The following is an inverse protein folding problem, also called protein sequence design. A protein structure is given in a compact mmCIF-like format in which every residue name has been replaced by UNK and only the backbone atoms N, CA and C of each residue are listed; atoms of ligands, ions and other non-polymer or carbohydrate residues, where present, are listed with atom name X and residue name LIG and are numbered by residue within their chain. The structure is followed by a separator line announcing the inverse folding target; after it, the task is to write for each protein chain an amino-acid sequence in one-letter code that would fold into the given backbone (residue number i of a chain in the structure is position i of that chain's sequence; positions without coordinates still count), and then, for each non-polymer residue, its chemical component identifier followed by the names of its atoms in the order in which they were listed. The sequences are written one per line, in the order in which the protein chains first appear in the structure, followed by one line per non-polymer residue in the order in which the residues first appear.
data_IF_656614031147
#
_entry.id   IF_656614031147
#
_cell.length_a   1.000
_cell.length_b   1.000
_cell.length_c   1.000
_cell.angle_alpha   90.00
_cell.angle_beta   90.00
_cell.angle_gamma   90.00
#
_symmetry.space_group_name_H-M   'P 1'
#
loop_
_entity.id
_entity.type
_entity.pdbx_description
1 polymer ?
#
# COMPACT_ATOMS: atom_id res chain seq x y z
N UNK A 1 -22.40 37.51 33.87
CA UNK A 1 -22.56 36.46 33.58
C UNK A 1 -22.25 36.00 32.16
N UNK A 2 -21.29 35.43 31.32
CA UNK A 2 -21.54 35.40 29.96
C UNK A 2 -23.25 35.05 29.82
N UNK A 3 -23.88 35.09 28.44
CA UNK A 3 -24.53 33.87 27.90
C UNK A 3 -24.12 32.91 27.79
N UNK A 4 -24.82 31.84 27.82
CA UNK A 4 -24.48 30.52 27.41
C UNK A 4 -24.45 30.28 26.54
N UNK A 5 -25.39 31.03 25.52
CA UNK A 5 -26.01 31.14 23.72
C UNK A 5 -24.44 31.86 23.30
N UNK A 6 -23.75 32.63 23.68
CA UNK A 6 -22.96 32.78 23.41
C UNK A 6 -21.92 32.33 23.37
N UNK A 7 -20.99 31.79 24.65
CA UNK A 7 -20.40 31.08 24.54
C UNK A 7 -20.27 29.88 23.90
N UNK A 8 -21.45 29.26 23.86
CA UNK A 8 -21.32 28.09 22.75
C UNK A 8 -21.59 28.61 21.23
N UNK A 9 -22.13 29.41 21.29
CA UNK A 9 -21.78 29.40 19.39
C UNK A 9 -20.06 29.98 18.94
N UNK A 10 -19.68 30.62 19.84
CA UNK A 10 -18.41 31.13 19.82
C UNK A 10 -17.57 30.03 19.73
N UNK A 11 -17.97 28.78 20.65
CA UNK A 11 -16.99 27.59 20.54
C UNK A 11 -17.07 26.75 19.66
N UNK A 12 -18.63 27.09 18.95
CA UNK A 12 -18.79 25.86 17.63
C UNK A 12 -18.69 27.07 16.14
N UNK A 13 -18.31 28.28 16.91
CA UNK A 13 -17.60 28.63 15.27
C UNK A 13 -16.09 28.44 15.13
N UNK A 14 -15.60 28.22 16.66
CA UNK A 14 -14.09 27.67 17.00
C UNK A 14 -13.67 27.16 16.20
N UNK A 15 -14.85 25.45 16.43
CA UNK A 15 -14.71 24.10 16.09
C UNK A 15 -14.43 24.12 14.47
N UNK A 16 -15.74 24.69 14.25
CA UNK A 16 -16.21 24.96 12.60
C UNK A 16 -14.56 25.24 11.73
N UNK A 17 -13.56 26.57 12.11
CA UNK A 17 -12.85 26.87 11.99
C UNK A 17 -11.69 25.86 11.71
N UNK A 18 -11.54 25.16 12.83
CA UNK A 18 -10.36 24.25 13.36
C UNK A 18 -10.69 22.90 12.13
N UNK A 19 -11.63 22.36 12.05
CA UNK A 19 -12.62 21.18 10.92
C UNK A 19 -12.49 21.85 9.54
N UNK A 20 -12.44 22.77 9.20
CA UNK A 20 -12.05 23.38 7.90
C UNK A 20 -10.57 23.44 7.48
N UNK A 21 -10.05 23.88 8.81
CA UNK A 21 -7.96 23.93 8.50
C UNK A 21 -7.55 22.48 8.42
N UNK A 22 -8.26 21.52 9.38
CA UNK A 22 -7.77 19.96 9.15
C UNK A 22 -8.18 19.77 7.73
N UNK A 23 -9.53 19.60 6.77
CA UNK A 23 -10.01 19.16 6.09
C UNK A 23 -8.63 19.94 4.69
N UNK A 24 -8.48 21.24 4.92
CA UNK A 24 -7.52 22.32 3.98
C UNK A 24 -5.92 21.11 3.90
N UNK A 25 -5.46 20.57 5.21
CA UNK A 25 -4.02 20.37 5.50
C UNK A 25 -4.48 18.97 4.88
N UNK A 26 -5.22 18.33 4.86
CA UNK A 26 -5.18 16.77 4.68
C UNK A 26 -5.33 17.29 3.27
N UNK A 27 -5.73 17.85 2.41
CA UNK A 27 -5.79 17.59 1.02
C UNK A 27 -4.69 18.49 0.33
N UNK A 28 -4.07 19.22 1.06
CA UNK A 28 -2.53 20.00 0.68
C UNK A 28 -1.61 18.47 1.23
N UNK A 29 -1.44 17.50 2.11
CA UNK A 29 -0.82 16.46 2.32
C UNK A 29 -0.96 15.04 1.29
N UNK A 30 -1.86 15.44 1.02
CA UNK A 30 -2.47 14.16 -0.35
C UNK A 30 -1.88 14.56 -1.40
N UNK A 31 -2.39 16.04 -2.17
CA UNK A 31 -1.55 17.00 -2.93
C UNK A 31 0.10 16.65 -3.23
N UNK A 32 1.21 16.39 -2.11
CA UNK A 32 2.42 16.21 -1.94
C UNK A 32 2.84 15.15 -1.93
N UNK A 33 1.85 14.08 -1.32
CA UNK A 33 2.30 12.68 -1.26
C UNK A 33 2.20 12.05 -2.67
N UNK A 34 1.22 12.48 -3.81
CA UNK A 34 1.45 12.12 -4.89
C UNK A 34 2.13 12.72 -5.79
N UNK A 35 2.49 14.25 -5.70
CA UNK A 35 3.85 14.52 -6.40
C UNK A 35 4.99 14.24 -6.00
N UNK A 36 4.97 13.14 -4.83
CA UNK A 36 6.43 12.48 -4.34
C UNK A 36 6.19 11.49 -4.89
N UNK A 37 4.91 10.65 -5.72
CA UNK A 37 5.42 9.11 -5.81
C UNK A 37 6.09 9.06 -6.71
N UNK A 38 6.16 9.61 -7.92
CA UNK A 38 6.64 9.24 -9.45
C UNK A 38 8.02 9.56 -9.04
N UNK A 39 8.80 10.64 -8.11
CA UNK A 39 10.51 10.33 -8.28
C UNK A 39 10.63 10.01 -6.90
N UNK A 40 9.11 9.25 -6.02
CA UNK A 40 9.89 7.98 -5.00
C UNK A 40 10.34 6.90 -5.61
N UNK A 41 9.12 6.45 -6.95
CA UNK A 41 8.87 5.22 -7.77
C UNK A 41 10.46 5.09 -8.74
N UNK A 42 10.96 6.43 -9.00
CA UNK A 42 12.09 6.24 -10.21
C UNK A 42 13.30 6.07 -9.08
N UNK A 43 13.33 6.24 -7.71
CA UNK A 43 14.42 6.55 -6.90
C UNK A 43 14.47 4.74 -6.49
N UNK A 44 13.09 3.79 -6.46
CA UNK A 44 13.45 2.72 -5.75
C UNK A 44 13.19 1.58 -6.85
N UNK A 45 13.09 2.04 -8.34
CA UNK A 45 13.73 1.33 -9.68
C UNK A 45 15.36 1.51 -9.50
N UNK A 46 15.60 2.64 -9.27
CA UNK A 46 17.40 2.82 -9.34
C UNK A 46 17.91 2.08 -7.93
N UNK A 47 17.44 1.48 -7.19
CA UNK A 47 18.19 1.04 -5.83
C UNK A 47 18.35 -0.42 -6.16
N UNK A 48 17.75 -1.22 -6.75
CA UNK A 48 17.54 -2.56 -7.02
C UNK A 48 17.41 -3.40 -5.69
N UNK A 49 16.53 -2.53 -5.07
CA UNK A 49 16.20 -3.12 -3.75
C UNK A 49 15.15 -3.59 -3.52
N UNK A 50 14.06 -3.03 -5.04
CA UNK A 50 12.59 -3.46 -5.23
C UNK A 50 11.96 -3.40 -6.35
N UNK A 51 11.40 -4.93 -6.95
CA UNK A 51 11.05 -5.34 -7.62
C UNK A 51 9.19 -5.05 -8.06
N UNK A 52 8.72 -5.63 -6.60
CA UNK A 52 7.62 -5.84 -6.45
C UNK A 52 6.85 -4.99 -5.13
N UNK A 53 5.18 -4.40 -5.26
CA UNK A 53 5.22 -3.93 -4.05
C UNK A 53 3.34 -4.14 -4.80
N UNK A 54 3.05 -4.76 -3.35
CA UNK A 54 1.61 -4.99 -3.19
C UNK A 54 1.13 -4.50 -1.87
N UNK A 55 0.04 -3.65 -1.97
CA UNK A 55 -0.58 -3.61 -1.19
C UNK A 55 -2.20 -3.54 -1.47
N UNK A 56 -2.75 -4.40 -0.32
CA UNK A 56 -4.44 -5.15 -0.07
C UNK A 56 -5.27 -4.13 0.99
N UNK A 57 -6.20 -4.14 1.01
CA UNK A 57 -7.27 -3.54 2.34
C UNK A 57 -8.30 -4.68 1.85
N UNK A 58 -8.78 -4.49 2.84
CA UNK A 58 -10.13 -5.49 2.65
C UNK A 58 -10.71 -5.12 4.50
N UNK A 59 -12.59 -5.23 4.38
CA UNK A 59 -12.70 -5.57 5.59
C UNK A 59 -13.97 -6.90 5.27
N UNK A 60 -14.15 -7.62 6.20
CA UNK A 60 -14.19 -8.91 6.51
C UNK A 60 -16.01 -8.64 6.47
N UNK A 61 -16.38 -9.58 5.18
CA UNK A 61 -17.74 -9.47 5.25
C UNK A 61 -18.89 -9.98 5.94
N UNK A 62 -18.26 -11.13 7.12
CA UNK A 62 -18.85 -11.34 8.43
C UNK A 62 -17.77 -11.47 9.70
N UNK A 63 -18.12 -10.23 10.72
CA UNK A 63 -17.56 -10.68 12.10
C UNK A 63 -18.50 -11.22 13.36
N UNK A 64 -18.49 -12.23 13.87
CA UNK A 64 -19.42 -12.95 15.01
C UNK A 64 -20.53 -11.80 15.27
N UNK A 65 -20.78 -10.47 14.99
CA UNK A 65 -21.84 -9.75 15.68
C UNK A 65 -21.21 -8.55 16.28
N UNK A 66 -19.58 -8.72 15.82
CA UNK A 66 -18.68 -7.72 16.33
C UNK A 66 -18.71 -6.40 14.71
N UNK A 67 -18.51 -5.72 15.25
CA UNK A 67 -18.08 -4.37 13.75
C UNK A 67 -17.04 -4.72 12.96
N UNK A 68 -17.32 -4.74 11.93
CA UNK A 68 -16.34 -5.09 10.74
C UNK A 68 -15.41 -4.33 10.60
N UNK A 69 -14.01 -3.99 11.24
CA UNK A 69 -12.72 -3.58 10.82
C UNK A 69 -11.85 -3.42 9.18
N UNK A 70 -11.77 -2.40 8.74
CA UNK A 70 -10.86 -2.61 7.75
C UNK A 70 -9.10 -2.73 8.44
N UNK A 71 -8.52 -3.62 7.26
CA UNK A 71 -7.47 -3.71 7.63
C UNK A 71 -6.64 -4.02 6.42
N UNK A 72 -5.70 -3.15 6.26
CA UNK A 72 -4.63 -3.34 5.43
C UNK A 72 -3.24 -3.91 5.01
N UNK A 73 -2.62 -4.55 4.19
CA UNK A 73 -1.54 -5.05 4.58
C UNK A 73 -0.58 -4.39 3.18
N UNK A 74 1.09 -4.40 3.10
CA UNK A 74 1.58 -4.36 2.39
C UNK A 74 3.18 -5.26 2.25
N UNK A 75 2.98 -5.94 0.86
CA UNK A 75 3.78 -7.05 1.08
C UNK A 75 5.18 -6.09 -0.26
N UNK A 76 6.02 -6.70 0.14
CA UNK A 76 7.12 -6.08 -1.22
C UNK A 76 8.27 -7.38 -1.08
N UNK A 77 8.36 -7.66 -2.64
CA UNK A 77 9.43 -8.73 -3.32
C UNK A 77 8.70 -9.75 -3.65
N UNK A 78 9.43 -10.82 -3.62
CA UNK A 78 8.84 -11.66 -4.03
C UNK A 78 8.70 -13.00 -3.07
N UNK A 79 10.05 -12.68 -1.70
CA UNK A 79 9.56 -13.60 -0.36
C UNK A 79 8.56 -13.53 0.04
N UNK A 80 8.17 -11.92 0.50
CA UNK A 80 6.37 -11.34 1.00
C UNK A 80 5.20 -12.33 0.07
N UNK A 81 5.53 -11.75 -0.75
CA UNK A 81 4.39 -12.13 -2.13
C UNK A 81 3.81 -13.61 -1.68
N UNK A 82 5.12 -14.35 -2.59
CA UNK A 82 4.76 -16.27 -2.57
C UNK A 82 4.68 -16.23 -0.74
N UNK A 83 5.25 -15.60 0.21
CA UNK A 83 4.95 -16.40 1.37
C UNK A 83 3.48 -16.10 1.83
N UNK A 84 2.51 -15.15 1.60
CA UNK A 84 1.82 -14.89 1.36
C UNK A 84 0.50 -15.04 0.30
N UNK A 85 0.85 -16.07 -0.44
CA UNK A 85 -0.15 -16.60 -1.64
C UNK A 85 -0.57 -15.78 -2.40
N UNK A 86 0.59 -14.61 -2.95
CA UNK A 86 -0.38 -13.01 -3.40
C UNK A 86 -0.44 -13.49 -4.75
N UNK A 87 0.70 -14.77 -5.49
CA UNK A 87 0.38 -14.31 -6.89
C UNK A 87 -0.59 -15.09 -7.48
N UNK A 88 -1.40 -15.87 -7.26
CA UNK A 88 -2.55 -16.01 -7.69
C UNK A 88 -4.31 -15.68 -7.80
N UNK A 89 -3.60 -14.07 -7.45
CA UNK A 89 -4.69 -13.20 -7.23
C UNK A 89 -4.51 -12.18 -8.03
N UNK A 90 -5.52 -11.80 -8.22
CA UNK A 90 -5.86 -10.44 -9.16
C UNK A 90 -4.97 -9.37 -8.35
N UNK A 91 -4.76 -9.33 -7.45
CA UNK A 91 -3.45 -8.28 -6.80
C UNK A 91 -2.15 -8.65 -7.32
N UNK A 92 -1.70 -10.20 -7.80
CA UNK A 92 -0.50 -9.96 -7.90
C UNK A 92 0.53 -9.42 -9.61
N UNK A 93 -0.12 -8.24 -10.02
CA UNK A 93 0.57 -7.55 -10.99
C UNK A 93 1.18 -8.15 -11.94
N UNK A 94 0.33 -9.12 -12.30
CA UNK A 94 0.98 -9.73 -13.69
C UNK A 94 2.87 -10.31 -13.24
N UNK A 95 2.97 -10.75 -12.09
CA UNK A 95 3.99 -11.53 -11.94
C UNK A 95 4.41 -12.64 -12.47
N UNK A 96 5.29 -13.42 -13.06
CA UNK A 96 5.13 -14.01 -14.17
C UNK A 96 5.22 -15.90 -13.33
N UNK A 97 4.06 -16.41 -14.16
CA UNK A 97 3.59 -17.78 -13.43
C UNK A 97 4.72 -18.64 -12.77
N UNK A 98 5.56 -18.86 -14.11
CA UNK A 98 6.59 -19.95 -13.93
C UNK A 98 7.78 -19.32 -12.95
N UNK A 99 7.74 -18.29 -12.84
CA UNK A 99 8.28 -17.71 -11.49
C UNK A 99 8.22 -18.52 -10.26
N UNK A 100 6.43 -18.44 -9.76
CA UNK A 100 6.14 -19.06 -8.76
C UNK A 100 6.38 -20.50 -8.63
N UNK A 101 5.57 -21.03 -9.46
CA UNK A 101 5.98 -22.71 -10.14
C UNK A 101 7.06 -23.55 -9.58
N UNK A 102 8.47 -22.50 -9.44
CA UNK A 102 9.75 -22.87 -9.24
C UNK A 102 10.36 -22.48 -8.16
N UNK A 103 9.63 -21.15 -7.30
CA UNK A 103 10.17 -21.16 -6.21
C UNK A 103 9.96 -22.85 -5.07
N UNK A 104 10.78 -22.61 -4.54
CA UNK A 104 10.78 -23.37 -3.17
C UNK A 104 11.39 -22.70 -1.71
N UNK A 105 10.08 -22.81 -0.60
CA UNK A 105 10.50 -22.81 0.65
C UNK A 105 12.22 -23.63 1.27
N UNK A 106 12.57 -23.09 1.76
CA UNK A 106 14.37 -22.76 2.67
C UNK A 106 15.41 -23.21 1.29
N UNK A 107 14.92 -22.86 -0.12
CA UNK A 107 16.41 -22.47 -0.87
C UNK A 107 16.39 -21.28 -1.40
N UNK A 108 16.39 -20.40 -0.24
CA UNK A 108 16.68 -18.47 -0.13
C UNK A 108 17.70 -17.98 -1.29
N UNK A 109 18.71 -18.80 -1.50
CA UNK A 109 19.79 -18.62 -2.75
C UNK A 109 19.47 -18.85 -4.00
N UNK A 110 18.88 -20.25 -4.16
CA UNK A 110 17.94 -20.92 -5.47
C UNK A 110 17.18 -19.39 -5.99
N UNK A 111 16.22 -19.08 -5.07
CA UNK A 111 15.20 -18.27 -4.95
C UNK A 111 15.75 -16.90 -5.40
N UNK A 112 16.83 -16.60 -5.33
CA UNK A 112 17.71 -15.01 -5.48
C UNK A 112 18.03 -15.20 -6.78
N UNK A 113 18.41 -16.45 -7.34
CA UNK A 113 19.18 -16.95 -8.93
C UNK A 113 17.65 -17.06 -9.57
N UNK A 114 17.22 -17.09 -9.42
CA UNK A 114 14.99 -17.44 -9.67
C UNK A 114 15.10 -16.09 -9.91
N UNK A 115 14.80 -15.36 -9.24
CA UNK A 115 14.35 -13.90 -8.92
C UNK A 115 14.71 -13.05 -10.34
N UNK A 116 16.42 -12.62 -10.21
CA UNK A 116 17.37 -12.52 -10.96
C UNK A 116 16.95 -12.79 -12.20
N UNK A 117 16.71 -13.50 -12.95
CA UNK A 117 16.54 -14.12 -14.29
C UNK A 117 14.93 -13.45 -14.97
N UNK A 118 14.50 -13.81 -13.92
CA UNK A 118 12.94 -12.82 -14.37
C UNK A 118 12.75 -11.40 -13.81
N UNK A 119 14.24 -10.58 -13.77
CA UNK A 119 13.85 -9.39 -13.00
C UNK A 119 13.36 -8.83 -11.61
N UNK A 120 13.47 -9.96 -10.79
CA UNK A 120 12.87 -9.44 -9.73
C UNK A 120 13.80 -9.18 -8.72
N UNK A 121 13.24 -9.07 -7.53
CA UNK A 121 14.21 -9.65 -6.17
C UNK A 121 13.25 -10.14 -5.29
N UNK A 122 14.17 -11.08 -4.37
CA UNK A 122 13.76 -12.10 -4.11
C UNK A 122 13.74 -11.35 -1.87
N UNK A 123 14.64 -10.96 -1.38
CA UNK A 123 14.59 -10.79 -0.40
C UNK A 123 13.85 -9.07 0.04
N UNK A 124 13.48 -9.28 0.99
CA UNK A 124 13.33 -7.70 1.57
C UNK A 124 13.96 -6.44 1.56
N UNK A 125 13.62 -5.50 1.19
CA UNK A 125 14.42 -4.78 0.86
C UNK A 125 14.69 -3.83 2.52
N UNK A 126 15.93 -3.05 2.73
CA UNK A 126 16.08 -2.49 3.91
C UNK A 126 15.13 -1.64 4.91
N UNK A 127 15.11 -1.61 5.85
CA UNK A 127 14.13 -1.08 6.73
C UNK A 127 14.31 0.39 6.36
N UNK A 128 14.94 1.43 5.54
CA UNK A 128 14.87 2.18 5.51
C UNK A 128 13.67 2.49 4.41
N UNK A 129 13.59 1.83 3.11
CA UNK A 129 13.02 1.57 2.23
C UNK A 129 12.24 1.06 2.52
N UNK A 130 11.69 0.19 3.52
CA UNK A 130 10.25 -0.20 3.79
C UNK A 130 9.58 1.03 4.46
N UNK A 131 10.11 1.40 5.56
CA UNK A 131 9.50 2.86 6.25
C UNK A 131 9.25 3.79 5.21
N UNK A 132 10.04 4.10 4.17
CA UNK A 132 9.28 4.91 3.40
C UNK A 132 8.44 4.75 2.60
N UNK A 133 8.37 3.45 2.22
CA UNK A 133 7.34 2.68 1.25
C UNK A 133 5.95 2.57 2.33
N UNK A 134 5.79 2.63 3.62
CA UNK A 134 4.82 2.59 4.38
C UNK A 134 4.53 4.26 4.28
N UNK A 135 5.35 4.82 4.71
CA UNK A 135 4.81 6.68 4.38
C UNK A 135 4.27 6.70 3.20
N UNK A 136 4.84 6.34 2.17
CA UNK A 136 4.43 6.96 0.79
C UNK A 136 3.01 6.01 0.10
N UNK A 137 3.59 5.30 -0.44
CA UNK A 137 2.75 4.23 -0.94
C UNK A 137 1.67 3.49 -0.31
N UNK A 138 1.56 3.01 0.83
CA UNK A 138 0.72 2.14 1.95
C UNK A 138 -0.17 3.35 2.57
N UNK A 139 0.32 4.96 3.31
CA UNK A 139 -0.47 5.51 3.98
C UNK A 139 -1.30 6.66 2.87
N UNK A 140 -0.95 6.45 0.94
CA UNK A 140 -1.37 7.04 -0.07
C UNK A 140 -2.86 5.82 -0.32
N UNK A 141 -2.24 4.74 -0.25
CA UNK A 141 -3.48 3.69 -0.81
C UNK A 141 -4.50 3.92 0.10
N UNK A 142 -4.26 3.81 1.48
CA UNK A 142 -5.59 3.43 2.73
C UNK A 142 -5.89 5.29 2.31
N UNK A 143 -5.54 6.03 2.24
CA UNK A 143 -6.67 7.65 2.02
C UNK A 143 -7.38 7.29 0.74
N UNK A 144 -6.53 7.09 0.19
CA UNK A 144 -7.44 7.01 -2.02
C UNK A 144 -8.33 5.77 -2.12
N UNK A 145 -8.26 4.71 -1.19
CA UNK A 145 -9.13 3.62 -1.79
C UNK A 145 -9.96 3.22 -0.27
N UNK A 146 -11.14 2.42 -0.32
CA UNK A 146 -11.96 2.54 0.50
C UNK A 146 -11.75 0.84 1.30
N UNK A 147 -12.78 -0.40 1.02
CA UNK A 147 -11.72 -1.47 0.98
C UNK A 147 -11.98 -2.42 0.22
N UNK A 148 -11.29 -3.28 0.14
CA UNK A 148 -11.47 -4.21 -1.04
C UNK A 148 -11.12 -4.18 -2.07
N UNK A 149 -9.48 -3.68 -2.00
CA UNK A 149 -9.10 -3.14 -3.24
C UNK A 149 -7.42 -3.75 -3.17
N UNK A 150 -6.63 -3.72 -4.35
CA UNK A 150 -5.31 -3.76 -4.58
C UNK A 150 -4.74 -2.97 -4.99
N UNK A 151 -3.41 -2.41 -4.83
CA UNK A 151 -1.99 -1.64 -5.44
C UNK A 151 -1.11 -2.51 -5.72
N UNK A 152 -1.08 -2.61 -6.85
CA UNK A 152 0.14 -3.08 -7.27
C UNK A 152 1.14 -2.72 -7.89
N UNK A 153 2.20 -2.36 -7.71
CA UNK A 153 3.64 -1.64 -8.26
C UNK A 153 4.66 -2.37 -8.78
N UNK A 154 4.89 -3.08 -9.89
CA UNK A 154 5.70 -4.11 -10.55
C UNK A 154 6.70 -3.17 -11.24
N UNK A 155 7.95 -3.62 -11.30
CA UNK A 155 8.89 -2.82 -11.79
C UNK A 155 9.25 -3.73 -13.28
N UNK A 156 9.37 -3.22 -14.13
CA UNK A 156 8.96 -3.40 -15.61
C UNK A 156 10.11 -2.54 -16.02
N UNK A 157 11.39 -2.99 -17.06
CA UNK A 157 12.01 -2.42 -18.06
C UNK A 157 12.51 -1.08 -17.43
N UNK A 158 12.92 -1.45 -16.10
CA UNK A 158 13.47 -0.22 -15.15
C UNK A 158 12.05 0.53 -14.89
N UNK A 159 11.17 0.83 -15.13
CA UNK A 159 9.61 1.61 -14.36
C UNK A 159 9.03 0.77 -13.63
N UNK A 160 8.51 1.20 -12.54
CA UNK A 160 6.52 0.61 -11.76
C UNK A 160 5.93 0.96 -12.80
N UNK A 161 5.33 -0.32 -12.83
CA UNK A 161 4.09 -0.08 -13.79
C UNK A 161 2.93 -0.60 -12.60
N UNK A 162 1.92 -0.10 -12.91
CA UNK A 162 1.11 0.40 -11.22
C UNK A 162 -0.63 -0.19 -12.06
N UNK A 163 -0.74 -1.10 -11.09
CA UNK A 163 -2.50 -1.93 -11.60
C UNK A 163 -2.90 -1.73 -10.41
N UNK A 164 -4.54 -1.21 -10.44
CA UNK A 164 -5.23 -1.50 -9.31
C UNK A 164 -6.48 -2.03 -9.45
N UNK A 165 -7.52 -2.35 -8.64
CA UNK A 165 -8.68 -2.95 -8.82
C UNK A 165 -9.42 -3.28 -7.34
N UNK A 166 -10.34 -3.81 -7.54
CA UNK A 166 -11.29 -3.98 -6.50
C UNK A 166 -10.82 -5.72 -6.37
N UNK A 167 -10.91 -6.20 -5.32
CA UNK A 167 -11.14 -7.82 -5.12
C UNK A 167 -12.15 -7.94 -3.88
N UNK A 168 -13.15 -9.26 -4.68
CA UNK A 168 -14.14 -9.74 -3.22
C UNK A 168 -13.51 -10.56 -2.35
N UNK A 169 -13.33 -10.33 -1.26
CA UNK A 169 -12.49 -10.75 -0.10
C UNK A 169 -13.25 -12.19 0.20
N UNK A 170 -14.55 -12.77 -0.64
CA UNK A 170 -15.44 -13.89 -0.49
C UNK A 170 -15.92 -13.82 0.50
N UNK A 171 -17.34 -14.61 0.27
CA UNK A 171 -18.09 -14.89 1.86
C UNK A 171 -17.47 -16.29 2.43
#
# INVERSE_FOLDING_TARGET
MPDVNSVVADSLASILAINTKIERLNEEAKTERQKALAPFLEALAKSGEVSAIIVRGYTPGFNDGEPCEHSADVFVNIEEIYGEDLQDTDAGGNLPEELFEELSYGSADANRELCTKFGHVYDKPSAEIMNAIRTLIFATAEEENSTNYFLSYVLKDGKFEIASGEYDCGY
#
